data_IF_005785032580
#
_entry.id   IF_005785032580
#
_cell.length_a   1.000
_cell.length_b   1.000
_cell.length_c   1.000
_cell.angle_alpha   90.00
_cell.angle_beta   90.00
_cell.angle_gamma   90.00
#
_symmetry.space_group_name_H-M   'P 1'
#
loop_
_entity.id
_entity.type
_entity.pdbx_description
1 polymer ?
#
# COMPACT_ATOMS: atom_id res chain seq x y z
N UNK A 1 61.27 -45.54 37.37
CA UNK A 1 59.74 -44.29 37.65
C UNK A 1 60.10 -43.28 36.51
N UNK A 2 59.37 -42.80 35.49
CA UNK A 2 59.08 -41.42 34.95
C UNK A 2 58.48 -41.60 33.90
N UNK A 3 57.43 -40.96 33.76
CA UNK A 3 56.43 -40.94 32.85
C UNK A 3 56.48 -40.31 31.35
N UNK A 4 56.32 -41.12 30.66
CA UNK A 4 56.09 -40.13 29.07
C UNK A 4 54.88 -39.20 29.08
N UNK A 5 55.39 -38.05 28.53
CA UNK A 5 54.22 -36.87 28.40
C UNK A 5 53.44 -37.00 27.19
N UNK A 6 52.60 -37.51 26.97
CA UNK A 6 51.77 -37.32 25.95
C UNK A 6 51.21 -35.87 25.66
N UNK A 7 51.54 -35.09 24.17
CA UNK A 7 51.06 -33.62 24.19
C UNK A 7 49.30 -33.98 23.86
N UNK A 8 48.46 -33.27 24.13
CA UNK A 8 46.98 -33.32 23.51
C UNK A 8 46.75 -31.94 23.07
N UNK A 9 46.99 -31.24 21.65
CA UNK A 9 46.36 -30.54 21.64
C UNK A 9 44.80 -30.51 21.28
N UNK A 10 43.95 -29.97 21.72
CA UNK A 10 42.13 -29.63 21.98
C UNK A 10 41.98 -28.68 21.01
N UNK A 11 41.80 -28.95 19.82
CA UNK A 11 41.16 -27.73 18.85
C UNK A 11 39.67 -27.96 18.79
N UNK A 12 39.16 -26.88 20.16
CA UNK A 12 38.08 -26.59 20.16
C UNK A 12 37.78 -25.82 18.93
N UNK A 13 36.98 -26.33 18.05
CA UNK A 13 36.33 -25.83 16.96
C UNK A 13 34.86 -25.59 17.51
N UNK A 14 34.68 -24.25 17.10
CA UNK A 14 33.61 -23.43 17.42
C UNK A 14 32.64 -23.25 15.68
N UNK A 15 31.76 -24.29 15.92
CA UNK A 15 30.87 -24.24 14.92
C UNK A 15 29.99 -22.93 15.06
N UNK A 16 29.82 -22.04 14.52
CA UNK A 16 28.93 -21.03 13.55
C UNK A 16 27.63 -21.45 12.97
N UNK A 17 27.31 -22.13 13.82
CA UNK A 17 25.40 -22.80 13.14
C UNK A 17 24.61 -21.14 12.84
N UNK A 18 25.17 -20.72 11.11
CA UNK A 18 24.19 -19.75 10.85
C UNK A 18 22.93 -19.84 10.88
N UNK A 19 21.89 -19.65 11.74
CA UNK A 19 20.19 -19.30 11.60
C UNK A 19 19.95 -19.02 10.32
N UNK A 20 19.75 -19.45 8.89
CA UNK A 20 19.25 -19.09 7.97
C UNK A 20 17.94 -18.80 8.34
N UNK A 21 17.45 -17.58 8.61
CA UNK A 21 16.13 -17.06 9.31
C UNK A 21 15.76 -16.73 7.61
N UNK A 22 14.79 -17.75 7.57
CA UNK A 22 13.96 -17.86 5.80
C UNK A 22 13.07 -16.71 6.72
N UNK A 23 12.69 -15.54 6.05
CA UNK A 23 11.94 -15.00 6.67
C UNK A 23 10.72 -15.59 5.52
N UNK A 24 9.53 -15.91 5.62
CA UNK A 24 8.66 -15.98 5.21
C UNK A 24 8.08 -14.90 5.06
N UNK A 25 8.17 -14.34 3.32
CA UNK A 25 7.70 -13.04 2.80
C UNK A 25 5.91 -13.47 2.86
N UNK A 26 5.29 -12.04 4.33
CA UNK A 26 3.90 -12.73 4.20
C UNK A 26 2.97 -12.27 2.86
N UNK A 27 2.23 -13.41 2.83
CA UNK A 27 1.21 -13.44 1.80
C UNK A 27 0.95 -12.62 0.91
N UNK A 28 0.73 -11.99 0.24
CA UNK A 28 0.02 -10.81 -0.83
C UNK A 28 -1.35 -10.70 -0.37
N UNK A 29 -1.98 -9.71 -0.02
CA UNK A 29 -3.57 -9.86 0.01
C UNK A 29 -4.39 -9.18 -1.16
N UNK A 30 -3.65 -9.28 -2.08
CA UNK A 30 -4.39 -9.28 -3.35
C UNK A 30 -4.70 -10.87 -4.05
N UNK A 31 -5.48 -11.15 -3.79
CA UNK A 31 -6.03 -12.84 -4.67
C UNK A 31 -6.58 -12.40 -6.47
N UNK A 32 -6.58 -13.03 -7.15
CA UNK A 32 -6.52 -13.24 -8.84
C UNK A 32 -7.18 -14.80 -8.74
N UNK A 33 -8.08 -14.51 -10.23
CA UNK A 33 -8.65 -15.77 -10.02
C UNK A 33 -8.14 -16.41 -11.42
N UNK A 34 -8.30 -17.40 -12.15
CA UNK A 34 -7.47 -18.18 -12.73
C UNK A 34 -7.37 -17.57 -14.44
N UNK A 35 -7.87 -16.52 -14.34
CA UNK A 35 -7.78 -15.63 -16.12
C UNK A 35 -7.23 -14.68 -15.46
N UNK A 36 -6.15 -14.22 -14.26
CA UNK A 36 -5.34 -13.44 -13.87
C UNK A 36 -5.94 -12.34 -13.49
N UNK A 37 -7.23 -11.82 -13.40
CA UNK A 37 -8.52 -10.54 -12.90
C UNK A 37 -7.83 -10.36 -11.17
N UNK A 38 -8.06 -9.24 -10.75
CA UNK A 38 -7.76 -9.23 -9.17
C UNK A 38 -9.32 -9.20 -8.74
N UNK A 39 -9.34 -10.31 -7.66
CA UNK A 39 -10.85 -10.00 -7.05
C UNK A 39 -11.03 -9.03 -6.24
N UNK A 40 -12.36 -8.74 -6.09
CA UNK A 40 -12.54 -7.19 -5.10
C UNK A 40 -11.85 -7.55 -4.26
N UNK A 41 -11.07 -6.59 -3.28
CA UNK A 41 -10.65 -6.59 -2.16
C UNK A 41 -11.75 -6.62 -0.87
N UNK A 42 -11.46 -8.03 0.10
CA UNK A 42 -12.32 -7.70 1.13
C UNK A 42 -11.90 -7.24 2.36
N UNK A 43 -12.65 -6.86 3.30
CA UNK A 43 -12.06 -5.96 4.57
C UNK A 43 -10.81 -4.97 4.27
N UNK A 44 -10.76 -4.48 3.50
CA UNK A 44 -9.90 -2.93 3.04
C UNK A 44 -9.94 -1.97 3.95
N UNK A 45 -11.08 -1.50 4.37
CA UNK A 45 -11.44 -0.51 5.06
C UNK A 45 -10.48 -0.94 6.63
N UNK A 46 -10.35 -2.01 7.02
CA UNK A 46 -9.54 -2.59 8.28
C UNK A 46 -8.06 -2.77 7.88
N UNK A 47 -7.94 -2.06 6.81
CA UNK A 47 -6.61 -1.91 6.22
C UNK A 47 -5.57 -0.32 6.65
N UNK A 48 -4.66 -0.06 6.80
CA UNK A 48 -4.14 0.92 7.39
C UNK A 48 -4.32 2.11 6.24
N UNK A 49 -5.21 2.95 6.77
CA UNK A 49 -5.38 4.45 5.75
C UNK A 49 -4.29 5.23 6.03
N UNK A 50 -3.64 5.67 4.77
CA UNK A 50 -2.60 6.11 4.17
C UNK A 50 -2.67 7.95 4.43
N UNK A 51 -3.90 8.20 3.83
CA UNK A 51 -3.88 9.20 3.58
C UNK A 51 -5.58 9.56 3.02
N UNK A 52 -5.95 10.47 3.36
CA UNK A 52 -7.22 11.15 2.71
C UNK A 52 -7.71 12.69 1.82
N UNK A 53 -7.86 12.50 0.67
CA UNK A 53 -7.66 13.84 -0.13
C UNK A 53 -9.10 14.51 -0.84
N UNK A 54 -9.58 15.50 -1.11
CA UNK A 54 -10.41 16.10 -1.66
C UNK A 54 -10.94 16.82 -3.08
N UNK A 55 -11.09 16.72 -3.55
CA UNK A 55 -11.01 17.59 -4.82
C UNK A 55 -12.63 17.52 -5.22
N UNK A 56 -13.05 18.65 -4.69
CA UNK A 56 -14.48 18.92 -4.76
C UNK A 56 -14.74 19.26 -6.21
N UNK A 57 -16.11 18.98 -6.41
CA UNK A 57 -16.49 19.98 -8.37
C UNK A 57 -16.29 21.13 -8.09
N UNK A 58 -16.62 21.80 -7.60
CA UNK A 58 -17.04 23.29 -7.15
C UNK A 58 -15.29 24.21 -7.18
N UNK A 59 -14.56 23.34 -6.81
CA UNK A 59 -13.19 23.82 -7.30
C UNK A 59 -12.39 23.25 -8.42
N UNK A 60 -13.26 22.81 -9.27
CA UNK A 60 -12.87 21.88 -11.34
C UNK A 60 -13.87 21.75 -11.80
N UNK A 61 -14.04 22.93 -12.12
CA UNK A 61 -15.01 23.30 -13.19
C UNK A 61 -16.17 22.99 -13.26
N UNK A 62 -16.71 22.35 -11.95
CA UNK A 62 -17.99 21.59 -11.83
C UNK A 62 -17.58 20.40 -12.00
N UNK A 63 -16.66 19.62 -12.42
CA UNK A 63 -16.84 18.22 -12.46
C UNK A 63 -15.32 17.42 -12.22
N UNK A 64 -14.54 17.29 -11.20
CA UNK A 64 -13.23 16.79 -11.16
C UNK A 64 -12.81 15.26 -11.48
N UNK A 65 -12.30 14.94 -11.95
CA UNK A 65 -12.14 13.83 -12.74
C UNK A 65 -12.12 12.91 -11.89
N UNK A 66 -11.89 13.09 -10.38
CA UNK A 66 -12.27 11.89 -9.38
C UNK A 66 -12.94 12.99 -8.24
N UNK A 67 -14.45 13.15 -8.56
CA UNK A 67 -15.52 13.52 -7.92
C UNK A 67 -15.48 12.52 -6.01
N UNK A 68 -15.72 12.88 -5.10
CA UNK A 68 -14.72 14.30 -4.57
C UNK A 68 -13.80 13.60 -3.44
N UNK A 69 -13.93 12.93 -2.03
CA UNK A 69 -13.05 12.31 -1.04
C UNK A 69 -12.64 11.55 -1.81
N UNK A 70 -11.42 10.85 -1.99
CA UNK A 70 -10.53 9.72 -2.26
C UNK A 70 -9.55 9.03 -0.33
N UNK A 71 -9.61 7.97 0.05
CA UNK A 71 -9.47 7.48 1.24
C UNK A 71 -8.16 6.65 0.08
N UNK A 72 -7.46 6.29 0.67
CA UNK A 72 -6.47 5.60 0.50
C UNK A 72 -5.84 4.51 1.48
N UNK A 73 -5.90 3.74 1.43
CA UNK A 73 -5.99 2.01 2.16
C UNK A 73 -4.38 1.52 1.93
N UNK A 74 -3.71 0.92 2.40
CA UNK A 74 -2.60 -0.25 1.98
C UNK A 74 -2.33 -1.14 3.20
N UNK A 75 -2.44 -2.95 2.82
CA UNK A 75 -2.39 -4.05 3.22
C UNK A 75 -1.66 -3.80 4.55
N UNK A 76 -1.92 -4.14 5.63
CA UNK A 76 -1.01 -4.29 6.77
C UNK A 76 0.41 -4.94 6.77
N UNK A 77 0.82 -6.47 6.08
CA UNK A 77 1.95 -6.59 6.21
C UNK A 77 2.83 -5.26 5.21
N UNK A 78 2.57 -4.98 3.98
CA UNK A 78 3.05 -3.92 3.60
C UNK A 78 3.56 -2.64 4.28
N UNK A 79 2.66 -2.11 5.06
CA UNK A 79 2.32 -1.25 5.81
C UNK A 79 3.98 -1.60 6.61
N UNK A 80 3.71 -2.56 7.50
CA UNK A 80 4.58 -2.94 8.53
C UNK A 80 5.85 -3.57 7.59
N UNK A 81 6.08 -3.83 6.12
CA UNK A 81 7.34 -3.48 5.95
C UNK A 81 7.70 -1.78 5.08
N UNK A 82 6.87 -1.51 4.84
CA UNK A 82 7.13 0.08 4.67
C UNK A 82 8.01 1.08 6.06
N UNK A 83 7.01 0.57 7.17
CA UNK A 83 7.91 1.16 8.75
C UNK A 83 8.97 1.07 8.85
N UNK A 84 9.93 -0.21 8.13
CA UNK A 84 11.02 -0.58 8.53
C UNK A 84 12.01 -0.69 7.70
N UNK A 85 11.66 -0.15 6.44
CA UNK A 85 12.61 -0.05 4.96
C UNK A 85 12.01 1.53 4.27
N UNK A 86 11.02 1.88 4.89
CA UNK A 86 10.44 3.02 3.57
C UNK A 86 10.14 2.16 2.38
N UNK A 87 10.19 1.70 2.01
CA UNK A 87 9.98 1.11 0.39
C UNK A 87 8.63 -0.27 0.66
N UNK A 88 8.23 -0.05 -0.91
CA UNK A 88 6.72 -1.21 -0.81
C UNK A 88 7.23 -2.75 -1.65
N UNK A 89 6.59 -3.40 -0.61
CA UNK A 89 7.07 -4.66 -0.82
C UNK A 89 6.62 -5.35 -2.08
N UNK A 90 7.39 -6.78 -2.58
CA UNK A 90 6.67 -7.19 -3.66
C UNK A 90 5.35 -7.76 -2.99
N UNK A 91 4.28 -7.96 -4.04
CA UNK A 91 3.14 -8.46 -3.14
C UNK A 91 2.09 -6.99 -2.48
N UNK A 92 2.38 -5.89 -2.48
CA UNK A 92 2.10 -4.54 -1.75
C UNK A 92 0.75 -4.36 -2.51
N UNK A 93 -0.45 -3.90 -2.30
CA UNK A 93 -1.70 -3.84 -2.83
C UNK A 93 -1.96 -2.27 -2.27
N UNK A 94 -2.36 -1.06 -2.30
CA UNK A 94 -2.82 -0.19 -1.96
C UNK A 94 -4.72 0.30 -2.31
N UNK A 95 -5.54 0.62 -1.93
CA UNK A 95 -6.74 0.48 -2.60
C UNK A 95 -7.30 2.07 -1.88
N UNK A 96 -7.89 2.52 -3.66
CA UNK A 96 -8.54 4.25 -3.01
C UNK A 96 -10.06 3.83 -3.54
N UNK A 97 -10.64 4.08 -2.37
CA UNK A 97 -12.29 4.25 -2.15
C UNK A 97 -12.29 5.67 -2.67
N UNK A 98 -13.31 5.99 -3.20
CA UNK A 98 -14.03 7.34 -3.67
C UNK A 98 -15.35 7.22 -3.32
N UNK A 99 -15.66 8.87 -2.59
CA UNK A 99 -16.23 8.65 -1.44
C UNK A 99 -17.26 10.27 -1.93
N UNK A 100 -18.59 10.31 -2.74
CA UNK A 100 -19.13 11.73 -2.71
C UNK A 100 -18.80 12.99 -1.16
N UNK A 101 -19.18 13.95 -1.64
CA UNK A 101 -19.44 15.20 -0.68
C UNK A 101 -20.73 15.05 -0.13
N UNK A 102 -21.44 14.25 1.12
CA UNK A 102 -22.44 14.53 1.35
C UNK A 102 -23.11 16.28 2.19
N UNK A 103 -22.78 16.51 3.42
CA UNK A 103 -22.54 17.37 4.10
C UNK A 103 -21.46 18.57 3.62
N UNK A 104 -21.97 20.11 3.75
CA UNK A 104 -21.12 21.05 3.53
C UNK A 104 -21.39 22.37 4.72
N UNK A 105 -22.35 21.55 5.82
CA UNK A 105 -22.06 22.28 7.01
C UNK A 105 -22.18 20.71 8.12
N UNK A 106 -21.45 21.30 8.93
CA UNK A 106 -21.27 20.56 10.37
C UNK A 106 -21.79 20.76 11.61
N UNK A 107 -22.41 19.86 12.53
CA UNK A 107 -22.89 20.28 14.03
C UNK A 107 -21.40 20.56 14.73
N UNK A 108 -21.58 22.08 15.30
CA UNK A 108 -20.29 22.41 15.99
C UNK A 108 -18.68 22.54 15.46
N UNK A 109 -18.55 21.42 14.62
CA UNK A 109 -17.39 21.65 13.78
C UNK A 109 -16.70 22.67 12.76
N UNK A 110 -17.91 23.49 12.22
CA UNK A 110 -18.00 24.32 11.58
C UNK A 110 -18.71 24.11 9.63
N UNK A 111 -18.14 25.02 9.55
CA UNK A 111 -18.46 24.25 7.64
C UNK A 111 -17.61 23.82 7.28
N UNK A 112 -17.33 23.01 5.84
CA UNK A 112 -16.54 22.04 5.37
C UNK A 112 -16.67 20.73 4.46
N UNK A 113 -16.34 19.77 4.38
CA UNK A 113 -16.42 18.98 3.17
C UNK A 113 -16.78 17.71 4.44
N UNK A 114 -17.91 16.87 4.21
CA UNK A 114 -17.84 15.58 4.80
C UNK A 114 -18.38 14.68 4.17
N UNK A 115 -17.41 13.21 3.89
CA UNK A 115 -17.90 12.07 3.82
C UNK A 115 -19.64 11.52 3.75
N UNK A 116 -19.91 11.65 2.27
CA UNK A 116 -21.17 11.15 2.24
C UNK A 116 -21.03 9.50 1.00
N UNK A 117 -21.73 8.94 0.27
CA UNK A 117 -22.24 8.12 -0.18
C UNK A 117 -20.13 7.25 -0.96
N UNK A 118 -20.55 5.83 -0.75
CA UNK A 118 -19.38 4.94 -1.93
C UNK A 118 -19.64 5.19 -3.26
N UNK A 119 -18.99 5.42 -3.67
CA UNK A 119 -18.92 6.01 -5.18
C UNK A 119 -18.41 5.51 -5.92
N UNK A 120 -17.03 5.17 -5.90
CA UNK A 120 -16.30 4.05 -6.52
C UNK A 120 -14.65 3.69 -5.79
N UNK A 121 -14.51 2.51 -6.27
CA UNK A 121 -13.30 1.84 -5.83
C UNK A 121 -11.76 1.32 -7.07
N UNK A 122 -10.81 1.62 -6.70
CA UNK A 122 -9.67 1.71 -7.76
C UNK A 122 -8.92 0.54 -6.94
N UNK A 123 -7.56 0.00 -7.49
CA UNK A 123 -6.62 -0.67 -6.55
C UNK A 123 -5.41 -0.80 -7.58
N UNK A 124 -4.06 -0.55 -6.67
CA UNK A 124 -2.48 -0.77 -7.30
C UNK A 124 -2.17 -2.17 -6.54
N UNK A 125 -1.48 -3.14 -7.21
CA UNK A 125 -0.90 -4.08 -7.29
C UNK A 125 0.65 -3.93 -7.49
N UNK A 126 1.66 -4.35 -6.83
CA UNK A 126 3.18 -4.65 -6.86
C UNK A 126 3.58 -6.22 -6.69
N UNK A 127 3.54 -6.35 -8.15
CA UNK A 127 4.15 -8.01 -8.12
C UNK A 127 4.96 -8.30 -9.34
N UNK A 128 6.48 -7.94 -9.10
CA UNK A 128 7.71 -8.28 -10.16
C UNK A 128 7.65 -9.92 -10.95
N UNK A 129 6.77 -10.39 -10.84
CA UNK A 129 6.59 -11.96 -10.98
C UNK A 129 5.57 -11.77 -12.03
N UNK A 130 3.92 -11.42 -11.44
CA UNK A 130 3.43 -11.41 -11.93
C UNK A 130 3.16 -10.13 -13.24
N UNK A 131 3.64 -8.78 -13.13
CA UNK A 131 3.55 -8.03 -13.94
C UNK A 131 5.39 -7.46 -14.38
N UNK A 132 6.27 -8.20 -14.85
CA UNK A 132 7.21 -7.85 -14.83
C UNK A 132 7.48 -7.09 -16.12
N UNK A 133 6.44 -6.83 -16.74
CA UNK A 133 6.56 -5.89 -18.40
C UNK A 133 5.84 -4.34 -17.91
N UNK A 134 5.42 -4.61 -16.76
CA UNK A 134 4.54 -3.33 -16.02
C UNK A 134 5.56 -2.02 -15.26
N UNK A 135 5.18 -0.76 -15.57
CA UNK A 135 6.16 -0.14 -15.13
C UNK A 135 6.41 -0.03 -13.37
N UNK A 136 7.68 -0.49 -13.07
CA UNK A 136 7.35 -0.75 -11.35
C UNK A 136 7.02 -2.08 -11.43
N UNK A 137 7.05 -2.43 -11.80
CA UNK A 137 5.75 -4.33 -11.83
C UNK A 137 4.60 -3.84 -11.13
N UNK A 138 3.81 -2.27 -11.31
CA UNK A 138 2.80 -2.24 -10.77
C UNK A 138 1.74 -2.62 -11.70
N UNK A 139 0.33 -3.00 -11.30
CA UNK A 139 -1.35 -3.12 -11.86
C UNK A 139 -1.80 -2.62 -11.84
N UNK A 140 -2.73 -1.52 -12.46
CA UNK A 140 -4.12 -0.62 -11.79
C UNK A 140 -5.20 -1.32 -12.17
N UNK A 141 -6.35 -1.15 -11.41
CA UNK A 141 -7.48 -1.74 -11.65
C UNK A 141 -8.54 -0.35 -10.73
N UNK A 142 -9.85 -0.71 -11.74
CA UNK A 142 -10.85 -0.54 -10.98
C UNK A 142 -11.84 -1.08 -11.37
N UNK A 143 -12.78 -1.21 -9.92
CA UNK A 143 -13.92 -2.15 -9.90
C UNK A 143 -15.14 -1.71 -9.77
N UNK A 144 -15.35 -0.04 -9.24
CA UNK A 144 -16.51 0.24 -9.86
C UNK A 144 -15.60 2.20 -10.07
N UNK A 145 -17.14 3.09 -10.63
CA UNK A 145 -17.00 4.33 -10.64
C UNK A 145 -17.80 5.43 -11.28
N UNK A 146 -18.69 6.24 -10.82
CA UNK A 146 -19.63 6.69 -11.01
C UNK A 146 -19.71 6.28 -12.95
N UNK A 147 -21.28 5.60 -13.22
CA UNK A 147 -21.46 5.01 -14.15
C UNK A 147 -20.76 3.98 -14.96
N UNK A 148 -20.07 3.72 -13.94
CA UNK A 148 -19.53 1.67 -14.19
C UNK A 148 -20.19 0.81 -13.22
N UNK A 149 -20.77 -0.09 -13.06
CA UNK A 149 -21.29 -1.18 -12.10
C UNK A 149 -20.15 -1.77 -11.61
N UNK A 150 -20.37 -1.70 -10.44
CA UNK A 150 -19.46 -2.72 -9.55
C UNK A 150 -19.37 -4.20 -10.28
N UNK A 151 -17.77 -4.35 -10.39
CA UNK A 151 -17.14 -5.95 -11.12
C UNK A 151 -16.52 -6.78 -9.60
N UNK A 152 -16.82 -8.34 -9.59
CA UNK A 152 -15.97 -9.01 -8.41
C UNK A 152 -14.80 -9.54 -8.94
N UNK A 153 -14.59 -9.11 -9.87
CA UNK A 153 -12.86 -9.42 -10.17
C UNK A 153 -12.73 -8.42 -11.53
N UNK A 154 -11.23 -7.93 -11.63
CA UNK A 154 -10.93 -6.59 -12.38
C UNK A 154 -9.37 -6.97 -12.87
N UNK A 155 -9.49 -7.05 -14.37
CA UNK A 155 -8.02 -6.39 -15.13
C UNK A 155 -7.47 -5.50 -14.65
N UNK A 156 -5.98 -5.77 -14.86
CA UNK A 156 -5.16 -4.40 -15.14
C UNK A 156 -5.32 -3.91 -15.85
N UNK A 157 -5.44 -2.10 -15.92
CA UNK A 157 -5.54 -1.32 -16.93
C UNK A 157 -4.23 -1.16 -17.61
N UNK A 158 -4.36 -0.51 -19.11
CA UNK A 158 -3.51 -0.07 -19.92
C UNK A 158 -2.52 1.31 -19.36
N UNK A 159 -1.50 0.89 -19.61
CA UNK A 159 -0.44 1.72 -19.23
C UNK A 159 -0.50 3.18 -19.14
N UNK A 160 -1.34 3.56 -20.38
CA UNK A 160 -1.61 4.99 -20.55
C UNK A 160 -2.76 5.57 -19.91
N UNK A 161 -3.70 4.94 -18.90
CA UNK A 161 -4.89 4.93 -18.25
C UNK A 161 -4.37 5.36 -16.69
N UNK A 162 -3.37 4.86 -16.41
CA UNK A 162 -3.11 4.88 -14.79
C UNK A 162 -1.24 4.99 -14.87
N UNK A 163 -0.70 4.54 -15.31
CA UNK A 163 0.76 4.00 -14.64
C UNK A 163 1.36 5.08 -15.31
N UNK A 164 1.37 5.61 -16.64
CA UNK A 164 1.58 6.97 -16.94
C UNK A 164 1.96 8.03 -16.39
N UNK A 165 0.71 8.44 -15.21
CA UNK A 165 0.54 9.42 -14.64
C UNK A 165 1.46 9.34 -13.08
N UNK A 166 1.25 8.24 -12.79
CA UNK A 166 1.53 8.02 -11.43
C UNK A 166 3.37 7.64 -11.40
N UNK A 167 3.63 7.23 -12.67
CA UNK A 167 5.48 6.99 -13.11
C UNK A 167 6.03 8.81 -13.28
N UNK A 168 5.03 9.39 -13.78
CA UNK A 168 5.29 10.83 -14.13
C UNK A 168 5.55 11.82 -12.37
N UNK A 169 4.20 11.65 -12.25
CA UNK A 169 4.23 12.38 -10.92
C UNK A 169 4.40 12.13 -9.43
N UNK A 170 4.51 10.90 -9.34
CA UNK A 170 4.64 10.43 -7.83
C UNK A 170 5.69 10.36 -7.25
N UNK A 171 5.48 10.93 -5.97
CA UNK A 171 7.18 11.26 -5.28
C UNK A 171 7.53 9.55 -5.23
N UNK A 172 6.96 8.55 -5.07
CA UNK A 172 8.29 7.41 -4.50
C UNK A 172 7.44 6.42 -5.09
N UNK A 173 8.21 5.32 -5.92
CA UNK A 173 7.03 4.34 -6.59
C UNK A 173 6.27 3.99 -6.87
N UNK A 174 6.09 4.83 -8.44
CA UNK A 174 4.30 5.46 -8.48
C UNK A 174 3.38 5.37 -7.71
N UNK A 175 3.96 5.62 -6.19
CA UNK A 175 2.67 5.88 -5.32
C UNK A 175 2.88 7.83 -4.80
N UNK A 176 1.81 8.15 -4.77
CA UNK A 176 1.69 9.70 -4.25
C UNK A 176 2.15 10.37 -2.76
N UNK A 177 3.13 9.40 -2.28
CA UNK A 177 3.83 9.55 -0.61
C UNK A 177 3.74 11.42 -0.17
N UNK A 178 3.85 12.10 -1.37
CA UNK A 178 3.40 13.50 -0.98
C UNK A 178 2.17 13.55 -0.57
N UNK A 179 1.02 13.29 -0.71
CA UNK A 179 -0.28 12.82 0.24
C UNK A 179 -0.45 12.02 1.41
N UNK A 180 0.49 11.46 1.62
CA UNK A 180 0.16 10.28 2.00
C UNK A 180 0.93 10.45 3.76
N UNK A 181 0.36 11.37 5.07
CA UNK A 181 1.66 11.78 5.71
C UNK A 181 1.37 10.78 6.72
N UNK A 182 0.76 9.38 7.04
CA UNK A 182 0.78 8.35 7.59
C UNK A 182 2.39 7.47 7.46
N UNK A 183 2.37 7.28 6.23
CA UNK A 183 3.61 6.41 5.31
C UNK A 183 4.45 7.69 5.55
N UNK A 184 4.50 8.55 5.47
CA UNK A 184 5.90 9.82 5.57
C UNK A 184 6.60 9.34 7.18
N UNK A 185 5.36 9.79 8.20
CA UNK A 185 5.64 9.41 9.63
C UNK A 185 6.26 8.26 10.02
N UNK A 186 5.87 6.90 8.99
CA UNK A 186 6.27 5.71 9.60
C UNK A 186 7.64 5.58 8.59
N UNK A 187 7.78 6.09 7.81
CA UNK A 187 9.20 5.80 6.99
C UNK A 187 10.40 6.83 8.01
N UNK A 188 9.82 8.24 8.30
CA UNK A 188 11.15 9.12 8.95
C UNK A 188 11.49 8.70 10.47
N UNK A 189 10.36 7.74 11.03
CA UNK A 189 9.91 7.84 12.78
C UNK A 189 9.61 6.11 13.26
N UNK A 190 9.78 5.44 12.10
CA UNK A 190 8.89 3.65 12.73
C UNK A 190 7.62 4.16 13.69
N UNK A 191 6.91 5.06 13.82
CA UNK A 191 5.45 5.49 14.37
C UNK A 191 4.37 5.48 13.23
N UNK A 192 3.65 4.99 13.90
CA UNK A 192 1.85 5.35 13.28
C UNK A 192 0.97 6.20 14.41
N UNK A 193 1.44 7.17 15.01
CA UNK A 193 1.25 8.11 15.41
C UNK A 193 1.55 9.25 16.30
N UNK A 194 1.42 9.93 16.67
CA UNK A 194 2.37 11.17 17.75
C UNK A 194 3.15 11.08 18.38
N UNK A 195 4.34 10.56 19.25
CA UNK A 195 4.87 10.51 20.32
C UNK A 195 5.57 11.63 21.06
N UNK A 196 4.91 11.44 22.20
CA UNK A 196 5.72 12.75 23.09
C UNK A 196 7.39 12.74 23.71
N UNK A 197 7.62 13.24 23.67
CA UNK A 197 9.01 13.77 23.84
C UNK A 197 9.28 13.03 24.82
N UNK A 198 10.94 12.27 25.02
CA UNK A 198 11.15 11.71 25.96
C UNK A 198 12.05 12.86 26.93
#
# INVERSE_FOLDING_TARGET
MNFKKQLVSSLSGLVFSAVMVSGTLAASMAEFNDKGELLLPKNYREWVMVGTQVTPDELNDGKAPFTEIRTVYIDPESYAHWKKTGEFRDGAMTVKELISVGGRKGPGSGNGYFMGDYIGLEASVKDSKRFPDEPGNWAFYIFYVPGTPLVTAAKNLPTAECAACHKENAKTDMVYTQFYPVLRAAKATGESGVVAPK
#
